data_IF_265751310239
#
_entry.id   IF_265751310239
#
_cell.length_a   1.000
_cell.length_b   1.000
_cell.length_c   1.000
_cell.angle_alpha   90.00
_cell.angle_beta   90.00
_cell.angle_gamma   90.00
#
_symmetry.space_group_name_H-M   'P 1'
#
loop_
_entity.id
_entity.type
_entity.pdbx_description
1 polymer ?
#
# COMPACT_ATOMS: atom_id res chain seq x y z
N UNK A 1 -20.68 2.43 29.05
CA UNK A 1 -20.71 3.29 27.52
C UNK A 1 -19.23 3.59 27.11
N UNK A 2 -19.07 3.36 25.66
CA UNK A 2 -17.46 3.71 25.29
C UNK A 2 -16.42 2.73 25.83
N UNK A 3 -16.08 1.83 24.87
CA UNK A 3 -14.39 0.97 24.36
C UNK A 3 -14.46 1.17 22.86
N UNK A 4 -15.35 1.40 22.03
CA UNK A 4 -15.00 1.77 21.07
C UNK A 4 -13.98 2.59 20.18
N UNK A 5 -13.21 3.57 20.80
CA UNK A 5 -12.91 4.80 19.92
C UNK A 5 -11.17 4.48 19.29
N UNK A 6 -10.66 3.55 20.38
CA UNK A 6 -9.24 3.47 20.53
C UNK A 6 -9.01 2.09 19.28
N UNK A 7 -9.39 1.31 18.49
CA UNK A 7 -9.13 0.57 17.52
C UNK A 7 -9.87 1.59 16.25
N UNK A 8 -11.22 1.99 16.13
CA UNK A 8 -11.18 3.10 15.10
C UNK A 8 -10.15 4.26 14.71
N UNK A 9 -9.56 4.83 16.07
CA UNK A 9 -8.40 5.84 15.60
C UNK A 9 -7.03 4.93 15.03
N UNK A 10 -7.01 4.09 15.34
CA UNK A 10 -5.51 2.84 15.00
C UNK A 10 -5.70 3.11 13.89
N UNK A 11 -6.72 2.75 12.85
CA UNK A 11 -7.24 2.17 11.96
C UNK A 11 -7.09 3.26 10.72
N UNK A 12 -8.05 4.45 11.08
CA UNK A 12 -7.97 5.31 10.54
C UNK A 12 -6.55 6.39 10.36
N UNK A 13 -5.61 6.09 11.11
CA UNK A 13 -4.05 6.73 11.58
C UNK A 13 -3.35 5.85 9.91
N UNK A 14 -3.70 4.14 10.20
CA UNK A 14 -3.40 3.00 9.79
C UNK A 14 -3.05 3.64 8.01
N UNK A 15 -4.52 4.09 7.69
CA UNK A 15 -5.17 4.18 6.47
C UNK A 15 -4.64 5.72 5.80
N UNK A 16 -4.29 7.17 6.65
CA UNK A 16 -3.55 8.14 6.60
C UNK A 16 -2.26 7.90 5.92
N UNK A 17 -1.78 6.98 7.16
CA UNK A 17 -0.53 6.67 6.67
C UNK A 17 0.21 5.99 5.67
N UNK A 18 -0.69 5.00 5.39
CA UNK A 18 -0.37 4.30 3.87
C UNK A 18 -1.00 5.24 2.99
N UNK A 19 -1.77 6.32 2.71
CA UNK A 19 -2.01 7.05 1.56
C UNK A 19 -0.79 7.64 1.56
N UNK A 20 -0.15 8.58 2.54
CA UNK A 20 0.99 9.13 2.48
C UNK A 20 1.89 8.80 1.86
N UNK A 21 2.02 7.06 2.34
CA UNK A 21 3.29 6.10 1.61
C UNK A 21 2.76 6.04 0.77
N UNK A 22 1.92 5.48 -0.01
CA UNK A 22 1.41 5.14 -1.33
C UNK A 22 1.27 5.99 -2.85
N UNK A 23 0.98 7.16 -2.15
CA UNK A 23 0.29 8.36 -3.05
C UNK A 23 -1.19 8.00 -3.93
N UNK A 24 -1.62 6.89 -2.93
CA UNK A 24 -3.21 6.89 -3.26
C UNK A 24 -3.82 7.44 -2.22
N UNK A 25 -5.02 7.69 -2.50
CA UNK A 25 -6.39 8.19 -1.57
C UNK A 25 -6.64 6.83 -0.60
N UNK A 26 -7.03 7.48 1.02
CA UNK A 26 -7.81 6.71 1.85
C UNK A 26 -9.14 6.02 0.73
N UNK A 27 -9.55 6.51 -0.06
CA UNK A 27 -11.19 5.62 -0.67
C UNK A 27 -10.44 5.05 -1.53
N UNK A 28 -9.06 5.09 -2.11
CA UNK A 28 -8.70 3.86 -3.16
C UNK A 28 -7.87 2.90 -2.24
N UNK A 29 -7.52 2.99 -1.45
CA UNK A 29 -6.75 2.25 -0.46
C UNK A 29 -7.99 0.88 0.02
N UNK A 30 -9.32 1.79 0.86
CA UNK A 30 -10.04 1.19 1.49
C UNK A 30 -11.26 0.37 0.19
N UNK A 31 -10.91 1.03 -1.08
CA UNK A 31 -11.64 0.50 -2.10
C UNK A 31 -11.11 -1.01 -2.66
N UNK A 32 -10.22 -1.84 -2.41
CA UNK A 32 -9.31 -2.63 -2.23
C UNK A 32 -10.18 -3.84 -1.75
N UNK A 33 -10.93 -3.22 -0.66
CA UNK A 33 -11.02 -4.33 0.30
C UNK A 33 -9.87 -4.75 1.12
N UNK A 34 -8.68 -4.68 0.96
CA UNK A 34 -7.90 -5.26 1.57
C UNK A 34 -7.26 -4.39 2.88
N UNK A 35 -7.78 -3.41 3.12
CA UNK A 35 -7.73 -2.56 4.23
C UNK A 35 -7.14 -3.01 5.49
N UNK A 36 -8.64 -3.12 5.81
CA UNK A 36 -8.72 -4.34 7.15
C UNK A 36 -7.74 -5.60 7.29
N UNK A 37 -7.41 -6.09 6.34
CA UNK A 37 -7.08 -7.61 6.21
C UNK A 37 -5.46 -6.95 6.63
N UNK A 38 -5.11 -6.24 6.18
CA UNK A 38 -3.62 -5.45 5.80
C UNK A 38 -3.42 -5.20 7.38
N UNK A 39 -4.11 -4.23 7.70
CA UNK A 39 -3.48 -3.51 9.33
C UNK A 39 -4.26 -4.79 10.64
N UNK A 40 -4.83 -5.91 10.20
CA UNK A 40 -4.58 -6.90 11.33
C UNK A 40 -3.40 -8.28 10.98
N UNK A 41 -3.41 -8.04 10.00
CA UNK A 41 -1.70 -9.02 9.27
C UNK A 41 -0.47 -8.11 9.81
N UNK A 42 -0.66 -6.68 10.19
CA UNK A 42 0.37 -6.01 10.80
C UNK A 42 0.26 -6.01 11.95
N UNK A 43 -0.86 -5.79 12.76
CA UNK A 43 -0.88 -5.96 14.41
C UNK A 43 -0.85 -7.10 14.61
N UNK A 44 -0.46 -8.22 14.25
CA UNK A 44 -0.21 -9.43 14.29
C UNK A 44 1.65 -9.90 13.89
N UNK A 45 2.16 -9.76 13.00
CA UNK A 45 3.24 -10.25 12.55
C UNK A 45 4.09 -9.40 12.15
N UNK A 46 4.11 -7.94 12.63
CA UNK A 46 4.65 -6.52 12.65
C UNK A 46 4.46 -5.97 13.87
N UNK A 47 3.61 -6.75 14.91
CA UNK A 47 3.23 -6.05 16.03
C UNK A 47 3.66 -4.72 16.77
N UNK A 48 5.34 -5.09 17.41
CA UNK A 48 6.21 -4.19 17.52
C UNK A 48 6.59 -3.00 16.72
N UNK A 49 6.88 -2.99 15.79
CA UNK A 49 7.37 -2.08 15.16
C UNK A 49 6.32 -1.44 14.45
N UNK A 50 5.36 -1.74 14.20
CA UNK A 50 4.30 -1.68 13.70
C UNK A 50 3.17 -0.49 14.84
N UNK A 51 2.94 -1.21 15.92
CA UNK A 51 2.48 -0.34 16.49
C UNK A 51 3.46 1.03 17.32
N UNK A 52 4.70 0.52 17.13
CA UNK A 52 5.64 2.17 17.42
C UNK A 52 5.81 3.05 16.08
N UNK A 53 5.25 2.52 14.93
CA UNK A 53 5.68 3.43 13.96
C UNK A 53 4.07 4.16 13.77
N UNK A 54 2.89 3.84 14.01
CA UNK A 54 1.66 4.15 14.20
C UNK A 54 1.30 5.05 15.73
N UNK A 55 1.99 5.11 17.07
CA UNK A 55 1.87 5.66 17.86
C UNK A 55 2.73 7.13 17.42
N UNK A 56 4.08 6.90 16.91
CA UNK A 56 4.84 7.87 16.34
C UNK A 56 4.28 8.76 15.21
N UNK A 57 3.17 7.66 14.35
CA UNK A 57 2.46 8.64 13.54
C UNK A 57 1.49 9.67 13.92
N UNK A 58 1.04 9.24 15.20
CA UNK A 58 -0.47 10.02 15.73
C UNK A 58 0.25 11.52 16.36
N UNK A 59 1.60 10.77 17.27
CA UNK A 59 1.99 12.15 17.83
C UNK A 59 2.73 13.14 16.64
N UNK A 60 2.44 13.22 15.15
CA UNK A 60 3.05 14.14 14.25
C UNK A 60 1.69 15.44 13.97
N UNK A 61 2.19 16.45 13.88
CA UNK A 61 0.92 17.46 13.50
C UNK A 61 -0.08 17.26 12.92
N UNK A 62 -1.40 17.10 12.50
CA UNK A 62 -2.17 16.73 11.47
C UNK A 62 -2.16 18.44 10.31
N UNK A 63 -0.92 17.83 9.39
CA UNK A 63 -0.69 18.38 8.10
C UNK A 63 0.22 17.15 7.23
N UNK A 64 -0.61 17.18 6.55
CA UNK A 64 0.31 15.91 5.46
C UNK A 64 1.41 16.43 4.86
N UNK A 65 1.90 17.47 4.97
CA UNK A 65 3.20 18.04 4.06
C UNK A 65 4.24 17.77 5.22
N UNK A 66 3.93 18.14 6.31
CA UNK A 66 5.26 18.10 7.49
C UNK A 66 4.80 16.20 7.70
N UNK A 67 3.46 15.78 8.16
CA UNK A 67 3.88 13.76 7.85
C UNK A 67 5.16 13.48 6.82
N UNK A 68 4.68 13.52 5.57
CA UNK A 68 5.43 13.12 5.03
C UNK A 68 6.57 12.94 4.90
N UNK A 69 6.93 14.85 5.22
CA UNK A 69 8.41 14.90 5.49
C UNK A 69 8.98 13.89 6.42
N UNK A 70 8.33 14.14 7.11
CA UNK A 70 8.70 13.12 8.58
C UNK A 70 8.75 11.48 8.51
N UNK A 71 8.32 10.86 7.47
CA UNK A 71 7.98 9.47 6.84
C UNK A 71 9.14 9.20 5.87
N UNK A 72 9.59 10.76 4.98
CA UNK A 72 10.81 10.75 4.42
C UNK A 72 11.85 10.49 4.72
N UNK A 73 12.10 11.78 5.78
CA UNK A 73 13.44 11.86 6.30
C UNK A 73 13.75 11.41 7.30
N UNK A 74 12.41 10.52 8.09
CA UNK A 74 12.73 10.10 9.62
C UNK A 74 12.30 8.41 9.36
N UNK A 75 11.31 8.17 9.28
CA UNK A 75 11.42 6.53 9.41
C UNK A 75 11.76 6.31 7.75
N UNK A 76 11.47 6.34 6.96
CA UNK A 76 12.10 5.30 5.64
C UNK A 76 13.71 5.69 6.06
N UNK A 77 14.31 5.95 7.07
CA UNK A 77 15.63 6.05 6.90
C UNK A 77 16.08 5.77 8.02
N UNK A 78 15.04 4.96 9.03
CA UNK A 78 15.27 4.53 10.23
C UNK A 78 16.04 3.23 10.14
N UNK A 79 16.22 2.33 10.70
CA UNK A 79 17.43 1.06 11.07
C UNK A 79 15.93 0.44 11.73
N UNK A 80 15.43 1.02 12.45
CA UNK A 80 14.23 0.03 13.39
C UNK A 80 12.91 0.53 12.84
N UNK A 81 12.42 1.73 12.35
CA UNK A 81 11.12 1.98 12.07
C UNK A 81 11.12 1.43 9.80
N UNK A 82 11.79 1.68 9.11
CA UNK A 82 12.43 2.06 8.09
C UNK A 82 12.31 0.28 7.27
N UNK A 83 12.45 -0.53 7.88
CA UNK A 83 11.83 -2.03 7.46
C UNK A 83 10.52 -2.52 7.00
N UNK A 84 9.88 -1.71 8.41
CA UNK A 84 8.49 -2.41 8.45
C UNK A 84 8.07 -1.43 7.50
N UNK A 85 7.85 0.11 7.31
CA UNK A 85 7.23 1.27 6.55
C UNK A 85 7.33 0.31 5.22
N UNK A 86 8.75 0.17 4.75
CA UNK A 86 8.70 -0.61 3.20
C UNK A 86 8.39 -1.58 2.74
N UNK A 87 8.07 -2.63 3.97
CA UNK A 87 7.14 -3.65 4.04
C UNK A 87 6.59 -3.90 4.05
N UNK A 88 5.30 -2.48 4.39
CA UNK A 88 3.92 -1.88 4.16
C UNK A 88 3.45 -1.58 2.67
N UNK A 89 4.72 -0.52 2.36
CA UNK A 89 4.98 -0.07 1.43
C UNK A 89 4.88 -1.60 -0.20
N UNK A 90 5.24 -2.09 -0.15
CA UNK A 90 5.88 -3.46 -0.77
C UNK A 90 4.68 -4.18 -0.85
N UNK A 91 3.79 -4.45 0.48
CA UNK A 91 2.96 -4.51 0.45
C UNK A 91 1.45 -4.66 -0.28
N UNK A 92 0.77 -3.06 0.06
CA UNK A 92 0.43 -2.13 -1.11
C UNK A 92 0.32 -2.20 -2.47
N UNK A 93 1.56 -2.10 -3.30
CA UNK A 93 2.23 -2.12 -4.19
C UNK A 93 2.22 -3.75 -4.73
N UNK A 94 2.72 -4.84 -4.32
CA UNK A 94 2.61 -5.89 -4.65
C UNK A 94 1.45 -7.14 -4.11
N UNK A 95 0.95 -6.52 -3.50
CA UNK A 95 0.37 -7.75 -2.66
C UNK A 95 1.42 -8.76 -1.65
N UNK A 96 2.71 -8.76 -1.66
CA UNK A 96 3.52 -9.40 -1.24
C UNK A 96 4.13 -8.84 0.48
N UNK A 97 4.17 -9.49 0.92
CA UNK A 97 4.54 -9.10 2.48
C UNK A 97 6.41 -9.69 2.41
N UNK A 98 7.60 -9.23 2.84
CA UNK A 98 8.97 -9.56 3.25
C UNK A 98 8.97 -9.28 4.99
N UNK A 99 9.03 -9.81 5.05
CA UNK A 99 9.70 -10.46 6.78
C UNK A 99 10.80 -9.29 7.27
N UNK A 100 10.29 -8.14 8.13
CA UNK A 100 11.41 -7.12 8.51
C UNK A 100 12.65 -7.36 9.11
N UNK A 101 12.70 -9.05 9.33
CA UNK A 101 13.87 -9.50 9.88
C UNK A 101 14.91 -10.18 8.72
N UNK A 102 14.32 -10.49 7.96
CA UNK A 102 14.65 -11.66 6.94
C UNK A 102 16.11 -11.09 6.34
N UNK A 103 17.18 -11.90 6.18
CA UNK A 103 18.42 -11.55 5.90
C UNK A 103 18.31 -12.34 4.27
N UNK A 104 17.11 -12.43 3.51
CA UNK A 104 16.82 -12.87 2.52
C UNK A 104 15.63 -11.97 1.89
N UNK A 105 15.81 -11.63 1.09
CA UNK A 105 14.48 -10.95 0.25
C UNK A 105 13.26 -12.09 -0.30
N UNK A 106 13.13 -13.02 0.27
CA UNK A 106 12.45 -13.99 0.25
C UNK A 106 11.01 -13.18 0.64
N UNK A 107 9.75 -13.06 0.04
CA UNK A 107 8.37 -12.51 -0.28
C UNK A 107 7.80 -13.49 -0.55
N UNK A 108 6.35 -13.54 -0.18
CA UNK A 108 5.14 -14.01 -0.39
C UNK A 108 3.58 -13.43 -0.32
N UNK A 109 2.93 -13.90 -1.45
CA UNK A 109 1.42 -13.36 -1.15
C UNK A 109 0.61 -12.89 0.38
N UNK A 110 -0.11 -12.67 0.27
CA UNK A 110 -0.80 -12.84 1.48
C UNK A 110 -1.96 -13.21 1.46
N UNK A 111 -2.59 -12.74 0.24
CA UNK A 111 -3.89 -13.88 -0.37
C UNK A 111 -3.73 -13.66 -1.94
N UNK A 112 -5.02 -14.34 -2.74
CA UNK A 112 -4.94 -14.21 -3.99
C UNK A 112 -5.52 -12.77 -4.46
N UNK A 113 -6.71 -12.10 -3.74
CA UNK A 113 -6.84 -10.79 -3.65
C UNK A 113 -6.06 -10.06 -3.21
N UNK A 114 -5.14 -10.19 -2.33
CA UNK A 114 -3.71 -9.50 -2.11
C UNK A 114 -3.29 -9.23 -3.53
N UNK A 115 -2.80 -10.30 -4.67
CA UNK A 115 -1.65 -10.35 -5.65
C UNK A 115 -3.36 -9.54 -6.54
N UNK A 116 -4.66 -9.71 -6.49
CA UNK A 116 -5.31 -9.15 -7.44
C UNK A 116 -5.26 -7.45 -7.48
N UNK A 117 -5.54 -7.30 -5.90
CA UNK A 117 -6.08 -5.64 -5.85
C UNK A 117 -4.89 -5.13 -5.76
N UNK A 118 -3.47 -5.44 -5.85
CA UNK A 118 -1.98 -4.43 -5.58
C UNK A 118 -1.87 -3.36 -6.07
N UNK A 119 -1.66 -2.65 -6.08
CA UNK A 119 -2.05 -0.80 -6.15
C UNK A 119 -0.88 -0.49 -7.75
N UNK A 120 -0.33 -1.73 -7.69
CA UNK A 120 0.92 -1.72 -9.07
C UNK A 120 0.14 -1.86 -10.41
N UNK A 121 -1.13 -2.51 -10.10
CA UNK A 121 -1.66 -2.46 -11.20
C UNK A 121 -2.23 -1.02 -11.87
N UNK A 122 -2.93 -0.31 -10.91
CA UNK A 122 -3.57 1.19 -10.82
C UNK A 122 -2.46 2.19 -11.61
N UNK A 123 -1.06 2.18 -10.64
CA UNK A 123 -0.05 2.84 -10.83
C UNK A 123 0.15 2.25 -12.63
N UNK A 124 0.63 1.63 -12.95
CA UNK A 124 0.69 1.31 -14.33
C UNK A 124 -0.26 1.08 -15.61
N UNK A 125 -1.98 1.94 -14.81
CA UNK A 125 -3.07 1.46 -15.76
C UNK A 125 -3.14 0.35 -16.77
N UNK A 126 -2.84 -1.03 -15.95
CA UNK A 126 -3.11 -2.79 -16.51
C UNK A 126 -3.87 -3.21 -15.06
N UNK A 127 -4.66 -4.34 -15.93
CA UNK A 127 -5.11 -5.44 -15.12
C UNK A 127 -4.39 -6.00 -14.45
N UNK A 128 -4.37 -7.28 -13.49
CA UNK A 128 -3.62 -8.28 -12.96
C UNK A 128 -3.75 -9.53 -14.45
N UNK A 129 -2.69 -9.90 -14.56
CA UNK A 129 -2.68 -10.96 -15.49
C UNK A 129 -3.20 -12.12 -15.02
N UNK A 130 -4.60 -12.41 -15.16
CA UNK A 130 -5.23 -13.14 -15.11
C UNK A 130 -7.06 -13.24 -14.75
N UNK A 131 -7.02 -12.21 -14.91
CA UNK A 131 -8.69 -11.96 -14.72
C UNK A 131 -9.76 -12.14 -15.55
N UNK A 132 -9.50 -11.35 -17.01
CA UNK A 132 -10.13 -11.76 -18.28
C UNK A 132 -9.29 -12.19 -19.17
N UNK A 133 -10.01 -12.82 -19.81
CA UNK A 133 -9.36 -13.30 -21.36
C UNK A 133 -9.71 -11.63 -22.03
N UNK A 134 -8.51 -11.10 -22.38
CA UNK A 134 -8.80 -10.44 -23.78
C UNK A 134 -9.15 -11.18 -24.90
N UNK A 135 -10.20 -10.91 -24.84
CA UNK A 135 -10.28 -11.50 -26.81
C UNK A 135 -9.52 -12.17 -27.43
N UNK A 136 -9.14 -13.49 -28.05
CA UNK A 136 -8.37 -13.71 -28.56
C UNK A 136 -7.92 -12.83 -29.60
N UNK A 137 -6.47 -11.82 -29.85
CA UNK A 137 -6.56 -11.29 -31.39
C UNK A 137 -6.48 -9.62 -30.90
N UNK A 138 -6.63 -9.53 -30.00
CA UNK A 138 -6.63 -8.12 -29.53
C UNK A 138 -5.31 -7.52 -29.36
N UNK A 139 -4.45 -8.42 -30.02
CA UNK A 139 -3.01 -7.82 -30.11
C UNK A 139 -2.90 -8.05 -31.30
N UNK A 140 -3.84 -8.50 -32.76
CA UNK A 140 -3.61 -8.53 -33.93
C UNK A 140 -4.48 -6.96 -34.28
N UNK A 141 -4.92 -5.95 -33.57
CA UNK A 141 -4.76 -4.83 -34.31
C UNK A 141 -3.99 -3.69 -34.24
N UNK A 142 -3.02 -3.32 -34.61
CA UNK A 142 -2.43 -1.90 -34.47
C UNK A 142 -3.16 -0.87 -34.06
N UNK A 143 -2.36 -0.38 -33.14
CA UNK A 143 -2.51 1.08 -32.32
C UNK A 143 -3.03 1.79 -32.95
N UNK A 144 -4.09 2.51 -32.83
CA UNK A 144 -4.92 3.44 -33.13
C UNK A 144 -3.48 4.72 -33.27
N UNK A 145 -2.84 5.14 -33.60
CA UNK A 145 -1.38 5.97 -33.87
C UNK A 145 -2.36 7.44 -34.48
N UNK A 146 -3.19 8.16 -33.46
CA UNK A 146 -3.67 9.36 -33.92
C UNK A 146 -2.34 10.41 -34.29
N UNK A 147 -1.63 10.06 -34.79
CA UNK A 147 -0.45 11.31 -35.32
C UNK A 147 -0.91 12.03 -36.45
N UNK A 148 -1.83 12.97 -35.78
CA UNK A 148 -2.30 14.47 -36.75
C UNK A 148 -1.47 14.60 -37.98
N UNK A 149 -2.41 14.51 -39.07
CA UNK A 149 -2.44 15.50 -40.42
C UNK A 149 -2.56 16.26 -40.22
N UNK A 150 -1.87 17.52 -39.70
CA UNK A 150 -2.30 19.32 -40.48
C UNK A 150 -1.25 18.98 -41.29
N UNK A 151 -1.26 19.17 -42.75
CA UNK A 151 -1.04 19.85 -43.67
C UNK A 151 -2.16 20.95 -43.68
#
# INVERSE_FOLDING_TARGET
MSNSSEPDTAFDDFLTLSALLTGFSQFELTGTGLAHDYFTWLQHNAAAPFKQLLHDFAAQPDDDALRLNWLEATVLTSLTLGPVARSLLRLWYTGQWVPISSKSDAAYFLSDAAWREALIWQAIHAHPQAIRQQEFGAWAEPPIAEWRTRG
#
